data_IF_067361085336
#
_entry.id   IF_067361085336
#
_cell.length_a   1.000
_cell.length_b   1.000
_cell.length_c   1.000
_cell.angle_alpha   90.00
_cell.angle_beta   90.00
_cell.angle_gamma   90.00
#
_symmetry.space_group_name_H-M   'P 1'
#
loop_
_entity.id
_entity.type
_entity.pdbx_description
1 polymer ?
#
# COMPACT_ATOMS: atom_id res chain seq x y z
N UNK A 1 13.67 17.40 -16.07
CA UNK A 1 14.85 17.48 -14.42
C UNK A 1 13.97 16.66 -13.29
N UNK A 2 13.85 15.08 -13.12
CA UNK A 2 13.67 14.34 -11.47
C UNK A 2 14.31 14.20 -10.44
N UNK A 3 14.86 15.48 -10.13
CA UNK A 3 16.35 15.58 -8.82
C UNK A 3 15.66 15.85 -7.69
N UNK A 4 14.22 16.20 -7.53
CA UNK A 4 13.89 16.80 -6.08
C UNK A 4 13.72 16.23 -5.13
N UNK A 5 13.12 14.47 -5.30
CA UNK A 5 12.64 14.00 -4.43
C UNK A 5 13.41 13.12 -3.21
N UNK A 6 14.62 13.42 -3.63
CA UNK A 6 15.54 12.32 -2.60
C UNK A 6 16.35 13.62 -1.66
N UNK A 7 16.21 14.99 -2.12
CA UNK A 7 16.97 15.91 -1.25
C UNK A 7 15.99 16.41 -0.05
N UNK A 8 14.64 16.63 -0.38
CA UNK A 8 13.65 17.09 0.46
C UNK A 8 13.71 15.64 1.76
N UNK A 9 14.82 15.40 2.21
CA UNK A 9 14.74 13.71 3.79
C UNK A 9 13.36 14.51 4.83
N UNK A 10 12.34 13.26 4.26
CA UNK A 10 11.12 13.28 4.66
C UNK A 10 11.32 13.15 6.19
N UNK A 11 11.92 13.51 7.81
CA UNK A 11 11.47 14.00 8.75
C UNK A 11 11.91 12.80 9.73
N UNK A 12 12.47 11.34 9.30
CA UNK A 12 12.59 9.86 9.56
C UNK A 12 13.86 9.61 9.74
N UNK A 13 14.55 10.37 9.58
CA UNK A 13 16.42 9.97 8.93
C UNK A 13 16.42 8.48 8.55
N UNK A 14 15.70 8.11 7.49
CA UNK A 14 16.01 7.24 6.69
C UNK A 14 16.39 7.73 5.34
N UNK A 15 17.27 6.79 4.38
CA UNK A 15 17.70 7.22 3.59
C UNK A 15 16.65 7.36 2.16
N UNK A 16 16.47 7.90 0.80
CA UNK A 16 15.64 7.44 0.15
C UNK A 16 15.55 5.78 -0.31
N UNK A 17 16.86 5.26 -0.27
CA UNK A 17 16.61 3.80 -0.84
C UNK A 17 15.67 2.72 0.45
N UNK A 18 15.72 3.12 1.74
CA UNK A 18 15.53 2.89 2.91
C UNK A 18 14.16 2.95 2.71
N UNK A 19 13.70 4.12 2.77
CA UNK A 19 12.07 4.65 2.39
C UNK A 19 11.64 4.17 1.71
N UNK A 20 11.78 4.09 0.23
CA UNK A 20 11.63 3.15 -0.82
C UNK A 20 11.01 1.62 -0.25
N UNK A 21 12.67 1.35 -0.39
CA UNK A 21 12.42 -0.43 0.26
C UNK A 21 10.71 -0.48 1.30
N UNK A 22 10.98 0.11 2.17
CA UNK A 22 9.96 0.32 3.03
C UNK A 22 8.51 0.31 2.59
N UNK A 23 8.05 1.34 1.72
CA UNK A 23 7.31 1.43 1.16
C UNK A 23 6.64 0.37 0.00
N UNK A 24 7.81 -0.33 -0.32
CA UNK A 24 7.61 -1.18 -1.39
C UNK A 24 7.28 -2.97 -0.76
N UNK A 25 7.93 -2.85 0.23
CA UNK A 25 7.41 -4.09 1.25
C UNK A 25 6.13 -4.00 1.72
N UNK A 26 5.61 -2.89 2.31
CA UNK A 26 4.42 -3.05 2.29
C UNK A 26 3.41 -3.18 1.55
N UNK A 27 3.33 -2.56 0.41
CA UNK A 27 2.33 -2.93 -0.55
C UNK A 27 2.24 -4.26 -1.40
N UNK A 28 3.60 -5.20 -1.33
CA UNK A 28 3.75 -6.83 -1.51
C UNK A 28 3.04 -7.11 -0.22
N UNK A 29 3.15 -6.95 0.66
CA UNK A 29 2.78 -8.03 2.20
C UNK A 29 1.14 -7.01 2.45
N UNK A 30 0.40 -5.99 1.93
CA UNK A 30 -0.75 -5.68 2.06
C UNK A 30 -1.71 -5.94 0.92
N UNK A 31 -0.85 -6.59 -0.43
CA UNK A 31 -1.43 -6.88 -1.58
C UNK A 31 -1.73 -9.08 -1.79
N UNK A 32 -1.11 -9.11 -0.50
CA UNK A 32 -1.40 -10.55 0.13
C UNK A 32 -2.59 -10.84 0.64
N UNK A 33 -3.07 -10.05 1.18
CA UNK A 33 -3.95 -9.93 1.87
C UNK A 33 -5.21 -10.67 1.35
N UNK A 34 -6.22 -11.50 1.76
CA UNK A 34 -7.25 -12.03 1.38
C UNK A 34 -8.68 -11.10 0.68
N UNK A 35 -9.37 -11.24 -0.15
CA UNK A 35 -10.26 -10.50 -0.93
C UNK A 35 -11.20 -10.67 0.17
N UNK A 36 -11.68 -8.88 0.49
CA UNK A 36 -12.41 -8.80 1.45
C UNK A 36 -12.38 -7.24 1.75
N UNK A 37 -13.75 -6.76 2.39
CA UNK A 37 -13.29 -5.56 2.87
C UNK A 37 -13.29 -4.89 4.52
N UNK A 38 -12.05 -4.60 4.12
CA UNK A 38 -11.72 -3.75 5.51
C UNK A 38 -11.49 -2.47 5.40
N UNK A 39 -11.69 -2.10 7.17
CA UNK A 39 -11.66 -0.51 7.80
C UNK A 39 -9.68 -0.45 7.23
N UNK A 40 -9.85 0.77 6.88
CA UNK A 40 -8.16 1.27 7.01
C UNK A 40 -7.37 0.51 8.02
N UNK A 41 -7.34 0.82 8.99
CA UNK A 41 -7.14 0.46 10.07
C UNK A 41 -7.26 -0.83 10.42
N UNK A 42 -8.15 -1.90 9.98
CA UNK A 42 -8.30 -3.37 9.87
C UNK A 42 -7.13 -3.65 9.22
N UNK A 43 -6.76 -3.05 8.04
CA UNK A 43 -5.69 -3.29 7.38
C UNK A 43 -4.24 -3.65 7.81
N UNK A 44 -4.14 -2.16 8.83
CA UNK A 44 -3.22 -1.96 9.51
C UNK A 44 -2.81 -2.87 10.62
N UNK A 45 -3.48 -3.35 11.45
CA UNK A 45 -3.65 -4.41 12.47
C UNK A 45 -3.15 -5.05 12.01
N UNK A 46 -3.57 -5.82 10.40
CA UNK A 46 -2.63 -7.10 10.00
C UNK A 46 -1.20 -7.14 9.43
N UNK A 47 -0.39 -6.12 9.29
CA UNK A 47 0.53 -6.05 8.85
C UNK A 47 1.03 -4.89 9.59
N UNK A 48 1.19 -5.48 11.12
CA UNK A 48 1.48 -4.57 12.31
C UNK A 48 3.61 -4.62 12.36
N UNK A 49 3.90 -5.23 11.38
CA UNK A 49 5.55 -4.85 10.90
C UNK A 49 5.70 -3.49 10.16
N UNK A 50 4.84 -3.24 9.38
CA UNK A 50 4.89 -1.60 8.91
C UNK A 50 4.32 -0.16 9.61
N UNK A 51 4.94 0.73 9.52
CA UNK A 51 4.61 1.90 10.19
C UNK A 51 2.67 1.82 9.82
N UNK A 52 1.85 2.38 10.20
CA UNK A 52 0.16 2.68 9.50
C UNK A 52 0.68 3.69 7.97
N UNK A 53 1.34 4.79 8.32
CA UNK A 53 1.41 5.63 7.67
C UNK A 53 1.51 4.69 6.22
N UNK A 54 3.28 4.03 5.84
CA UNK A 54 2.84 2.97 5.20
C UNK A 54 2.15 2.28 4.27
N UNK A 55 1.52 1.86 5.44
CA UNK A 55 0.34 0.78 5.01
C UNK A 55 -1.07 1.68 4.65
N UNK A 56 -1.19 3.14 4.60
CA UNK A 56 -2.46 3.77 4.10
C UNK A 56 -1.75 4.24 2.41
N UNK A 57 -0.58 4.36 2.07
CA UNK A 57 0.43 4.37 1.20
C UNK A 57 0.35 3.02 0.10
N UNK A 58 0.48 1.89 0.55
CA UNK A 58 0.07 0.94 -0.21
C UNK A 58 -1.44 0.57 -0.40
N UNK A 59 -2.36 1.14 0.44
CA UNK A 59 -3.96 0.90 0.41
C UNK A 59 -4.08 1.83 -0.97
N UNK A 60 -3.59 2.93 -1.29
CA UNK A 60 -3.90 3.88 -2.20
C UNK A 60 -2.93 3.30 -3.36
N UNK A 61 -1.85 2.91 -3.26
CA UNK A 61 -1.24 1.91 -4.44
C UNK A 61 -2.21 1.15 -4.90
N UNK A 62 -2.89 0.21 -4.29
CA UNK A 62 -3.92 -0.56 -4.35
C UNK A 62 -5.30 -0.67 -5.24
N UNK A 63 -5.22 0.82 -4.52
CA UNK A 63 -6.49 1.73 -5.39
C UNK A 63 -6.42 2.04 -6.80
N UNK A 64 -5.02 2.71 -7.29
CA UNK A 64 -4.59 3.17 -8.26
C UNK A 64 -4.53 2.13 -9.01
N UNK A 65 -3.75 0.90 -8.74
CA UNK A 65 -3.69 -0.32 -9.71
C UNK A 65 -4.94 -1.01 -9.83
N UNK A 66 -6.17 -0.35 -9.63
CA UNK A 66 -7.30 -1.93 -9.84
C UNK A 66 -7.17 -2.74 -9.29
N UNK A 67 -6.17 -3.10 -7.87
CA UNK A 67 -6.18 -4.14 -7.41
C UNK A 67 -7.18 -4.16 -5.83
N UNK A 68 -8.00 -2.78 -5.47
CA UNK A 68 -8.63 -2.55 -4.49
C UNK A 68 -9.79 -1.39 -4.76
N UNK A 69 -10.66 -1.36 -4.25
CA UNK A 69 -11.68 -0.01 -4.36
C UNK A 69 -12.15 0.00 -3.12
N UNK A 70 -12.20 1.59 -2.72
CA UNK A 70 -12.90 2.75 -1.81
C UNK A 70 -14.14 2.08 -1.85
N UNK A 71 -15.34 1.75 -0.59
CA UNK A 71 -16.36 1.57 -0.64
C UNK A 71 -17.25 3.24 -0.39
N UNK A 72 -18.43 3.30 -0.32
CA UNK A 72 -18.92 4.30 -0.05
C UNK A 72 -19.33 4.54 1.24
N UNK A 73 -19.00 3.92 2.80
CA UNK A 73 -18.55 3.67 3.70
C UNK A 73 -16.88 3.69 4.04
N UNK A 74 -15.99 4.30 3.60
CA UNK A 74 -14.22 4.50 3.52
C UNK A 74 -13.70 3.52 3.78
N UNK A 75 -14.03 2.02 3.47
CA UNK A 75 -13.64 0.80 3.67
C UNK A 75 -13.10 0.25 2.42
N UNK A 76 -11.69 -0.33 2.15
CA UNK A 76 -11.24 -0.67 1.21
C UNK A 76 -11.67 -1.92 1.29
N UNK A 77 -12.24 -2.66 -0.02
CA UNK A 77 -12.30 -3.63 -0.65
C UNK A 77 -11.51 -4.13 -1.46
N UNK A 78 -10.35 -4.99 -1.12
CA UNK A 78 -9.57 -6.02 -1.74
C UNK A 78 -10.56 -7.00 -2.78
N UNK A 79 -10.00 -6.70 -4.27
CA UNK A 79 -10.10 -7.37 -5.23
C UNK A 79 -9.84 -8.82 -5.03
N UNK A 80 -10.59 -9.84 -5.91
CA UNK A 80 -9.39 -11.12 -6.30
C UNK A 80 -8.92 -11.07 -6.99
N UNK A 81 -7.48 -11.37 -6.86
CA UNK A 81 -6.18 -11.54 -8.05
C UNK A 81 -6.91 -11.93 -8.90
N UNK A 82 -6.83 -10.62 -10.42
CA UNK A 82 -7.13 -10.98 -11.69
C UNK A 82 -6.30 -12.49 -11.97
N UNK A 83 -7.16 -13.30 -12.11
CA UNK A 83 -7.07 -14.31 -13.36
C UNK A 83 -6.47 -14.24 -14.43
N UNK A 84 -4.83 -14.15 -14.65
CA UNK A 84 -4.33 -13.72 -16.22
C UNK A 84 -5.04 -15.21 -16.52
N UNK A 85 -6.14 -14.60 -17.65
CA UNK A 85 -6.64 -15.31 -18.51
C UNK A 85 -5.93 -16.03 -19.39
N UNK A 86 -5.16 -16.98 -19.51
CA UNK A 86 -4.26 -17.86 -20.68
C UNK A 86 -5.26 -18.38 -21.57
N UNK A 87 -5.40 -17.47 -22.38
CA UNK A 87 -5.72 -17.40 -24.02
C UNK A 87 -4.51 -17.64 -24.48
#
# INVERSE_FOLDING_TARGET
MYQNWAEMGGGSGMSAAEEHALYEGAFEVVKQLPPRVYSPDGVARRVPQFPRYTVMAAIWRMIDKGLAKMTLASRVRILPPKEESNG
#
